data_IF_859509458476
#
_entry.id   IF_859509458476
#
_cell.length_a   1.000
_cell.length_b   1.000
_cell.length_c   1.000
_cell.angle_alpha   90.00
_cell.angle_beta   90.00
_cell.angle_gamma   90.00
#
_symmetry.space_group_name_H-M   'P 1'
#
loop_
_entity.id
_entity.type
_entity.pdbx_description
1 polymer ?
#
# COMPACT_ATOMS: atom_id res chain seq x y z
N UNK A 1 -61.05 -23.25 15.53
CA UNK A 1 -60.71 -21.90 14.53
C UNK A 1 -59.87 -21.30 16.06
N UNK A 2 -58.50 -21.14 15.33
CA UNK A 2 -57.69 -20.00 15.86
C UNK A 2 -55.98 -19.48 14.91
N UNK A 3 -56.29 -18.89 14.04
CA UNK A 3 -55.57 -18.22 12.97
C UNK A 3 -54.19 -18.65 13.20
N UNK A 4 -53.68 -19.08 12.30
CA UNK A 4 -52.89 -19.46 11.77
C UNK A 4 -51.69 -18.02 10.88
N UNK A 5 -51.69 -16.66 11.25
CA UNK A 5 -50.97 -15.34 10.42
C UNK A 5 -50.69 -14.25 11.51
N UNK A 6 -49.48 -14.98 11.37
CA UNK A 6 -48.10 -14.55 11.89
C UNK A 6 -46.76 -14.28 11.12
N UNK A 7 -46.53 -15.25 9.96
CA UNK A 7 -45.34 -15.65 9.38
C UNK A 7 -44.96 -13.83 8.61
N UNK A 8 -45.24 -13.37 8.83
CA UNK A 8 -44.93 -12.28 8.00
C UNK A 8 -44.22 -11.02 8.41
N UNK A 9 -44.30 -11.00 10.02
CA UNK A 9 -43.20 -10.09 11.11
C UNK A 9 -42.08 -10.48 11.27
N UNK A 10 -42.40 -12.24 11.25
CA UNK A 10 -40.62 -12.95 11.87
C UNK A 10 -40.07 -13.08 10.67
N UNK A 11 -40.64 -13.38 9.20
CA UNK A 11 -40.22 -13.20 8.38
C UNK A 11 -39.27 -11.86 7.84
N UNK A 12 -40.04 -10.48 7.81
CA UNK A 12 -39.59 -9.13 7.64
C UNK A 12 -38.14 -8.99 8.58
N UNK A 13 -38.44 -9.62 10.36
CA UNK A 13 -37.38 -9.61 11.01
C UNK A 13 -36.21 -10.19 10.72
N UNK A 14 -36.25 -11.43 9.81
CA UNK A 14 -35.23 -11.98 9.49
C UNK A 14 -34.65 -11.49 8.10
N UNK A 15 -35.29 -10.65 7.27
CA UNK A 15 -34.52 -9.93 6.12
C UNK A 15 -33.78 -8.69 6.68
N UNK A 16 -34.44 -7.84 7.71
CA UNK A 16 -33.93 -7.16 8.18
C UNK A 16 -32.50 -7.58 8.94
N UNK A 17 -32.42 -8.63 9.91
CA UNK A 17 -30.89 -8.81 10.34
C UNK A 17 -30.48 -9.39 9.50
N UNK A 18 -30.27 -10.04 8.18
CA UNK A 18 -29.35 -10.24 7.45
C UNK A 18 -28.87 -9.61 6.47
N UNK A 19 -29.70 -8.15 6.22
CA UNK A 19 -29.17 -7.41 5.23
C UNK A 19 -28.48 -6.26 6.47
N UNK A 20 -28.75 -6.50 7.87
CA UNK A 20 -27.77 -5.89 8.55
C UNK A 20 -27.01 -6.11 9.02
N UNK A 21 -26.34 -7.79 9.16
CA UNK A 21 -25.12 -8.60 9.06
C UNK A 21 -24.09 -7.96 7.75
N UNK A 22 -25.58 -8.49 6.80
CA UNK A 22 -24.36 -8.34 5.38
C UNK A 22 -23.47 -6.80 5.10
N UNK A 23 -24.43 -5.74 5.65
CA UNK A 23 -23.99 -4.02 6.03
C UNK A 23 -22.83 -4.34 6.86
N UNK A 24 -22.87 -4.77 7.77
CA UNK A 24 -21.66 -5.33 8.58
C UNK A 24 -20.68 -5.33 8.65
N UNK A 25 -20.47 -6.55 7.50
CA UNK A 25 -19.25 -7.01 6.58
C UNK A 25 -18.23 -5.81 5.74
N UNK A 26 -19.38 -5.18 5.29
CA UNK A 26 -18.24 -3.89 4.57
C UNK A 26 -17.99 -2.95 5.56
N UNK A 27 -18.61 -2.86 6.95
CA UNK A 27 -18.03 -1.83 7.42
C UNK A 27 -16.55 -2.35 8.63
N UNK A 28 -15.88 -3.49 8.21
CA UNK A 28 -14.94 -3.87 8.62
C UNK A 28 -13.78 -3.12 7.91
N UNK A 29 -12.62 -2.07 8.76
CA UNK A 29 -11.78 -2.00 7.69
C UNK A 29 -11.07 -3.33 7.03
N UNK A 30 -10.28 -2.67 5.88
CA UNK A 30 -9.26 -4.05 5.49
C UNK A 30 -7.72 -3.63 6.58
N UNK A 31 -7.23 -5.38 6.93
CA UNK A 31 -6.21 -5.25 7.21
C UNK A 31 -5.02 -4.66 6.50
N UNK A 32 -4.89 -3.08 6.98
CA UNK A 32 -3.41 -2.20 5.93
C UNK A 32 -2.14 -2.33 6.98
N UNK A 33 -1.16 -2.69 6.77
CA UNK A 33 0.14 -2.70 7.63
C UNK A 33 0.07 -0.97 6.99
N UNK A 34 -0.13 -0.07 8.03
CA UNK A 34 0.28 1.44 7.90
C UNK A 34 1.81 1.55 7.78
N UNK A 35 2.16 0.55 8.00
CA UNK A 35 3.95 0.47 7.84
C UNK A 35 4.53 0.78 6.94
N UNK A 36 4.81 1.29 5.33
CA UNK A 36 5.94 0.64 4.73
C UNK A 36 7.04 0.55 4.81
N UNK A 37 7.36 -0.71 4.84
CA UNK A 37 8.71 -1.70 5.72
C UNK A 37 9.85 -1.37 3.99
N UNK A 38 10.81 -0.97 4.17
CA UNK A 38 11.81 -1.02 3.09
C UNK A 38 12.26 -2.74 3.19
N UNK A 39 11.93 -3.46 2.48
CA UNK A 39 12.17 -5.29 2.21
C UNK A 39 13.86 -5.32 1.38
N UNK A 40 13.73 -4.85 0.31
CA UNK A 40 15.31 -4.56 -0.30
C UNK A 40 15.39 -3.32 -1.16
N UNK A 41 16.77 -3.34 -1.88
CA UNK A 41 17.21 -2.31 -3.04
C UNK A 41 17.83 -2.69 -3.77
N UNK A 42 17.84 -2.17 -4.70
CA UNK A 42 18.79 -2.28 -6.30
C UNK A 42 19.23 -1.08 -6.18
N UNK A 43 21.11 -0.80 -5.94
CA UNK A 43 21.79 -1.73 -5.81
C UNK A 43 21.94 -2.04 -3.92
N UNK A 44 21.99 -3.18 -3.62
CA UNK A 44 21.16 -3.90 -2.07
C UNK A 44 22.39 -2.97 -1.14
N UNK A 45 21.91 -2.87 0.08
CA UNK A 45 21.89 -2.05 1.01
C UNK A 45 23.60 -2.53 1.57
N UNK A 46 24.67 -1.33 1.76
CA UNK A 46 25.96 -1.92 2.50
C UNK A 46 26.89 -2.38 1.00
N UNK A 47 25.95 -2.40 0.02
CA UNK A 47 26.94 -3.25 -1.56
C UNK A 47 28.21 -1.97 -1.99
N UNK A 48 29.27 -2.66 -2.32
CA UNK A 48 30.36 -2.45 -2.94
C UNK A 48 30.39 -2.32 -4.37
N UNK A 49 30.12 -1.26 -4.92
CA UNK A 49 30.42 -1.08 -6.50
C UNK A 49 31.02 -0.46 -7.25
N UNK A 50 32.47 -1.46 -8.39
CA UNK A 50 32.87 -1.07 -8.95
C UNK A 50 32.51 0.27 -10.06
N UNK A 51 31.56 0.45 -10.01
CA UNK A 51 30.74 1.68 -11.43
C UNK A 51 29.86 2.41 -10.66
N UNK A 52 29.17 3.82 -10.33
CA UNK A 52 28.45 4.55 -9.93
C UNK A 52 26.93 3.83 -10.92
N UNK A 53 25.72 3.38 -10.28
CA UNK A 53 24.62 3.20 -10.99
C UNK A 53 23.91 3.99 -11.28
N UNK A 54 22.93 4.26 -12.19
CA UNK A 54 22.00 5.14 -13.02
C UNK A 54 21.17 5.24 -12.23
N UNK A 55 20.38 4.58 -11.10
CA UNK A 55 19.18 4.25 -10.06
C UNK A 55 19.32 3.68 -9.45
N UNK A 56 18.55 3.83 -8.04
CA UNK A 56 18.44 3.31 -7.31
C UNK A 56 16.79 3.06 -6.96
N UNK A 57 16.53 1.30 -7.23
CA UNK A 57 14.68 0.71 -6.44
C UNK A 57 14.91 0.09 -5.47
N UNK A 58 13.74 0.58 -4.92
CA UNK A 58 13.18 0.18 -3.37
C UNK A 58 12.14 -0.86 -3.12
N UNK A 59 11.99 -1.89 -2.90
CA UNK A 59 10.73 -2.49 -2.60
C UNK A 59 10.42 -2.34 -1.72
N UNK A 60 8.93 -2.35 -1.37
CA UNK A 60 8.96 -2.14 0.26
C UNK A 60 6.79 -3.22 0.50
N UNK A 61 6.78 -3.49 1.73
CA UNK A 61 6.01 -4.39 2.28
C UNK A 61 4.27 -4.27 1.79
N UNK A 62 4.55 -2.95 1.40
CA UNK A 62 3.04 -2.36 1.49
C UNK A 62 3.20 -0.92 0.14
N UNK A 63 1.87 -0.99 -0.09
CA UNK A 63 1.64 -0.70 -1.52
C UNK A 63 2.15 1.59 -0.93
N UNK A 64 2.68 1.68 -2.02
CA UNK A 64 3.10 3.33 -1.73
C UNK A 64 1.92 4.14 -2.31
N UNK A 65 1.66 5.05 -1.64
CA UNK A 65 0.92 6.07 -2.46
C UNK A 65 1.48 7.28 -2.69
N UNK A 66 1.51 7.74 -4.45
CA UNK A 66 2.34 7.83 -5.29
C UNK A 66 2.25 9.65 -5.17
N UNK A 67 1.57 10.08 -4.56
CA UNK A 67 1.04 11.46 -4.25
C UNK A 67 1.82 12.03 -2.81
N UNK A 68 2.50 10.97 -1.79
CA UNK A 68 2.77 11.52 -0.75
C UNK A 68 4.05 10.96 -0.78
N UNK A 69 4.68 10.02 -1.04
CA UNK A 69 5.61 9.11 -1.08
C UNK A 69 7.10 10.07 -1.72
N UNK A 70 8.18 9.98 -1.25
CA UNK A 70 9.60 10.77 -2.26
C UNK A 70 11.01 10.20 -1.36
N UNK A 71 11.78 10.02 -2.13
CA UNK A 71 13.38 9.16 -1.80
C UNK A 71 14.00 10.46 -2.09
N UNK A 72 15.29 10.52 -1.36
CA UNK A 72 16.52 10.85 -2.00
C UNK A 72 17.73 10.01 -1.95
N UNK A 73 18.68 10.54 -2.51
CA UNK A 73 19.94 10.05 -2.34
C UNK A 73 20.74 10.85 -2.07
N UNK A 74 22.04 10.74 -1.02
CA UNK A 74 22.70 12.14 -0.79
C UNK A 74 24.37 11.35 -0.79
N UNK A 75 25.43 11.92 -1.35
CA UNK A 75 26.58 11.31 -0.96
C UNK A 75 26.87 11.46 0.35
N UNK A 76 28.59 11.20 0.77
CA UNK A 76 28.98 11.33 2.32
C UNK A 76 28.99 13.03 2.83
N UNK A 77 28.69 13.77 2.32
CA UNK A 77 28.82 15.36 2.45
C UNK A 77 26.98 15.53 2.86
N UNK A 78 25.94 14.96 2.68
CA UNK A 78 24.68 15.26 2.66
C UNK A 78 23.92 16.15 1.33
N UNK A 79 25.55 16.06 0.07
CA UNK A 79 24.43 16.57 -0.91
C UNK A 79 23.78 15.55 -1.72
N UNK A 80 23.10 16.41 -2.23
CA UNK A 80 21.91 15.76 -3.03
C UNK A 80 22.90 14.88 -4.61
N UNK A 81 22.89 13.75 -5.12
CA UNK A 81 23.18 12.80 -6.04
C UNK A 81 21.91 12.63 -6.78
N UNK A 82 20.79 12.64 -6.61
CA UNK A 82 19.53 12.14 -7.09
C UNK A 82 19.24 13.20 -8.56
N UNK A 83 18.37 12.82 -9.21
CA UNK A 83 17.69 14.23 -10.43
C UNK A 83 16.37 14.54 -9.94
N UNK A 84 16.24 13.89 -8.61
CA UNK A 84 14.60 14.34 -7.83
C UNK A 84 13.24 14.08 -8.43
N UNK A 85 13.72 13.19 -8.96
CA UNK A 85 12.93 12.21 -9.78
C UNK A 85 11.62 10.71 -9.21
N UNK A 86 12.17 10.98 -7.72
CA UNK A 86 12.01 9.50 -7.31
C UNK A 86 9.89 8.97 -7.28
N UNK A 87 10.05 8.32 -7.67
CA UNK A 87 8.79 8.20 -7.76
C UNK A 87 7.80 6.27 -7.56
N UNK A 88 6.76 6.24 -7.55
CA UNK A 88 6.41 5.07 -7.51
C UNK A 88 6.33 4.08 -8.68
N UNK A 89 7.03 3.22 -8.86
CA UNK A 89 6.55 2.69 -10.59
C UNK A 89 5.45 2.57 -10.98
N UNK A 90 5.31 2.26 -12.13
CA UNK A 90 3.81 2.21 -12.56
C UNK A 90 3.49 0.75 -12.87
N UNK A 91 4.32 0.15 -12.74
CA UNK A 91 3.62 -1.49 -12.87
C UNK A 91 3.58 -2.53 -11.77
N UNK A 92 4.29 -1.92 -10.61
CA UNK A 92 4.58 -2.15 -8.96
C UNK A 92 4.06 -1.07 -8.18
N UNK A 93 3.31 -0.79 -7.26
CA UNK A 93 2.62 -0.08 -6.45
C UNK A 93 3.51 0.18 -5.03
N UNK A 94 4.51 -1.65 -5.00
CA UNK A 94 5.71 -1.33 -3.57
C UNK A 94 7.10 -1.22 -4.17
N UNK A 95 7.39 -0.59 -5.19
CA UNK A 95 8.54 -0.46 -6.08
C UNK A 95 8.36 1.23 -6.03
N UNK A 96 9.16 1.84 -5.54
CA UNK A 96 10.24 3.00 -6.09
C UNK A 96 11.12 3.28 -6.41
N UNK A 97 11.53 4.17 -7.76
CA UNK A 97 12.73 4.44 -7.93
C UNK A 97 13.34 5.75 -8.10
N UNK A 98 14.43 5.93 -8.44
CA UNK A 98 15.16 7.11 -8.36
C UNK A 98 16.26 7.19 -9.11
N UNK A 99 15.93 8.17 -9.94
CA UNK A 99 17.22 8.25 -11.07
C UNK A 99 18.78 8.87 -10.03
N UNK A 100 20.15 8.47 -10.43
CA UNK A 100 21.16 8.94 -10.20
C UNK A 100 21.89 10.17 -11.19
N UNK A 101 22.67 11.32 -10.92
CA UNK A 101 23.43 11.86 -11.82
C UNK A 101 24.77 11.46 -11.77
N UNK A 102 24.38 11.38 -13.28
CA UNK A 102 25.88 10.85 -14.08
C UNK A 102 27.02 11.51 -13.77
#
# INVERSE_FOLDING_TARGET
>A
MKSLLRPHRTQRNILIALLFALSLTFTLPAMASAHAILLRSDPAKDAVLNRAPQQVRMWFSEDLNPAFTTAAVVNAKNQPVDQKDAHVAAGDSKEMDISLKA
#
